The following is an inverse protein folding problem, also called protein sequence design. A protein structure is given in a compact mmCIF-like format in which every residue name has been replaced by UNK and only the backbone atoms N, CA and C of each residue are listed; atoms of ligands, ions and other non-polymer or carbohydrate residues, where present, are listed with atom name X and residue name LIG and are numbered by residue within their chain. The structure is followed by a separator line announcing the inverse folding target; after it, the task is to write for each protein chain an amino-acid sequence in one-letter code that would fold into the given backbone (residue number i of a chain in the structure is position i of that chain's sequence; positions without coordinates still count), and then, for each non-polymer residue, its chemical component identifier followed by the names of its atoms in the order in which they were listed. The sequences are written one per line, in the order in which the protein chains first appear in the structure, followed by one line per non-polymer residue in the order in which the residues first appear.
data_IF_505425632980
#
_entry.id   IF_505425632980
#
_cell.length_a   1.000
_cell.length_b   1.000
_cell.length_c   1.000
_cell.angle_alpha   90.00
_cell.angle_beta   90.00
_cell.angle_gamma   90.00
#
_symmetry.space_group_name_H-M   'P 1'
#
loop_
_entity.id
_entity.type
_entity.pdbx_description
1 polymer ?
#
# COMPACT_ATOMS: atom_id res chain seq x y z
N UNK A 1 12.54 -19.84 6.76
CA UNK A 1 10.86 -20.84 6.74
C UNK A 1 10.04 -19.64 6.20
N UNK A 2 9.43 -20.34 5.14
CA UNK A 2 8.25 -19.81 4.48
C UNK A 2 7.53 -19.56 5.22
N UNK A 3 7.38 -18.17 5.56
CA UNK A 3 6.03 -17.85 5.59
C UNK A 3 4.70 -18.57 5.37
N UNK A 4 3.48 -19.05 5.75
CA UNK A 4 2.15 -19.09 4.77
C UNK A 4 1.84 -18.28 4.09
N UNK A 5 1.32 -18.29 2.10
CA UNK A 5 0.53 -17.28 1.78
C UNK A 5 -0.63 -16.65 2.78
N UNK A 6 -0.57 -15.10 3.09
CA UNK A 6 -1.58 -14.65 3.89
C UNK A 6 -2.90 -14.60 2.77
N UNK A 7 -4.00 -15.23 3.76
CA UNK A 7 -5.37 -15.89 2.62
C UNK A 7 -6.38 -14.36 2.16
N UNK A 8 -6.43 -14.72 1.15
CA UNK A 8 -7.29 -12.73 0.62
C UNK A 8 -8.56 -12.49 2.08
N UNK A 9 -9.10 -13.97 2.37
CA UNK A 9 -10.09 -13.40 3.68
C UNK A 9 -9.36 -12.49 4.07
N UNK A 10 -8.03 -12.54 4.66
CA UNK A 10 -7.17 -12.28 5.86
C UNK A 10 -7.27 -10.81 5.51
N UNK A 11 -6.03 -10.47 4.50
CA UNK A 11 -6.36 -9.21 3.93
C UNK A 11 -7.33 -8.31 3.82
N UNK A 12 -9.07 -9.08 2.93
CA UNK A 12 -9.97 -8.65 3.14
C UNK A 12 -10.31 -7.80 4.27
N UNK A 13 -10.37 -9.01 5.44
CA UNK A 13 -10.66 -8.16 6.71
C UNK A 13 -9.53 -7.26 6.91
N UNK A 14 -8.59 -7.45 7.16
CA UNK A 14 -7.56 -6.17 6.99
C UNK A 14 -8.19 -5.12 6.80
N UNK A 15 -8.15 -4.87 5.22
CA UNK A 15 -8.55 -3.69 4.76
C UNK A 15 -9.93 -2.94 5.37
N UNK A 16 -10.98 -3.83 5.35
CA UNK A 16 -12.27 -3.30 6.07
C UNK A 16 -11.95 -3.41 7.78
N UNK A 17 -11.33 -3.81 8.56
CA UNK A 17 -10.93 -3.14 9.76
C UNK A 17 -10.15 -1.47 9.48
N UNK A 18 -8.86 -1.37 8.45
CA UNK A 18 -8.44 -0.46 8.10
C UNK A 18 -9.40 0.76 7.65
N UNK A 19 -10.35 0.74 7.02
CA UNK A 19 -11.57 1.59 6.54
C UNK A 19 -12.49 1.91 7.92
N UNK A 20 -12.52 1.54 8.56
CA UNK A 20 -13.25 1.13 9.37
C UNK A 20 -13.00 1.68 11.15
N UNK A 21 -11.17 2.10 11.22
CA UNK A 21 -10.28 2.86 12.42
C UNK A 21 -9.59 3.79 12.28
N UNK A 22 -9.51 4.13 11.03
CA UNK A 22 -8.76 5.25 10.61
C UNK A 22 -9.64 6.25 9.67
N UNK A 23 -9.16 7.79 9.98
CA UNK A 23 -10.02 8.57 8.92
C UNK A 23 -8.58 8.72 8.29
N UNK A 24 -9.29 8.84 7.16
CA UNK A 24 -8.67 9.37 5.62
C UNK A 24 -8.93 10.91 5.24
N UNK A 25 -7.35 11.64 4.98
CA UNK A 25 -7.41 12.97 4.13
C UNK A 25 -8.21 12.77 2.74
N UNK A 26 -9.56 13.48 2.66
CA UNK A 26 -10.28 13.34 1.43
C UNK A 26 -10.88 11.48 1.27
N UNK A 27 -11.14 11.16 -0.06
CA UNK A 27 -12.36 9.89 -0.05
C UNK A 27 -11.68 8.98 -1.27
N UNK A 28 -10.02 9.30 -1.74
CA UNK A 28 -9.72 8.58 -2.65
C UNK A 28 -8.75 7.18 -1.93
N UNK A 29 -8.38 7.49 -0.70
CA UNK A 29 -8.09 6.06 -0.06
C UNK A 29 -9.50 5.66 0.28
N UNK A 30 -10.31 5.43 0.22
CA UNK A 30 -11.92 4.79 0.36
C UNK A 30 -12.37 4.63 -0.62
N UNK A 31 -12.36 5.28 -1.76
CA UNK A 31 -12.64 4.65 -3.23
C UNK A 31 -11.96 3.46 -3.72
N UNK A 32 -10.53 3.86 -3.51
CA UNK A 32 -9.80 2.73 -3.92
C UNK A 32 -9.30 1.81 -3.17
N UNK A 33 -9.18 1.61 -2.01
CA UNK A 33 -9.38 0.25 -1.18
C UNK A 33 -10.98 -0.55 -1.46
N UNK A 34 -11.93 0.25 -1.50
CA UNK A 34 -13.07 -0.18 -1.59
C UNK A 34 -13.38 -1.21 -2.90
N UNK A 35 -13.19 -0.03 -3.53
CA UNK A 35 -12.94 -0.73 -5.41
C UNK A 35 -12.29 -2.34 -5.55
N UNK A 36 -10.82 -2.08 -4.72
CA UNK A 36 -10.17 -3.02 -4.94
C UNK A 36 -11.20 -4.55 -4.04
N UNK A 37 -11.58 -3.96 -2.84
CA UNK A 37 -12.29 -5.42 -2.16
C UNK A 37 -13.94 -6.13 -2.94
N UNK A 38 -13.96 -4.91 -3.90
CA UNK A 38 -15.54 -5.45 -4.89
C UNK A 38 -14.91 -6.37 -6.18
N UNK A 39 -13.32 -6.63 -6.09
CA UNK A 39 -12.35 -7.30 -6.92
C UNK A 39 -12.02 -8.38 -6.22
N UNK A 40 -12.97 -9.80 -5.91
CA UNK A 40 -12.13 -10.47 -5.28
C UNK A 40 -11.10 -11.47 -5.74
N UNK A 41 -11.23 -11.68 -7.05
CA UNK A 41 -9.81 -11.71 -7.80
C UNK A 41 -8.28 -11.74 -7.59
N UNK A 42 -8.96 -10.19 -7.24
CA UNK A 42 -7.51 -9.33 -7.23
C UNK A 42 -6.72 -9.18 -5.69
N UNK A 43 -7.51 -9.85 -4.92
CA UNK A 43 -6.84 -9.75 -3.43
C UNK A 43 -6.08 -10.70 -3.29
N UNK A 44 -6.45 -12.07 -3.84
CA UNK A 44 -4.95 -13.14 -4.25
C UNK A 44 -3.41 -12.45 -4.71
N UNK A 45 -3.68 -11.48 -5.74
CA UNK A 45 -2.48 -11.03 -6.40
C UNK A 45 -2.07 -9.94 -5.79
N UNK A 46 -3.12 -9.27 -4.52
CA UNK A 46 -2.37 -8.28 -3.89
C UNK A 46 -1.66 -8.82 -3.05
N UNK A 47 -0.39 -7.76 -2.50
CA UNK A 47 0.71 -8.13 -1.37
C UNK A 47 0.85 -7.03 -0.73
N UNK A 48 0.19 -7.57 0.70
CA UNK A 48 0.85 -6.73 1.80
C UNK A 48 1.79 -6.07 2.31
N UNK A 49 2.60 -5.04 2.33
CA UNK A 49 4.11 -5.13 2.45
C UNK A 49 4.24 -3.98 3.82
N UNK A 50 5.34 -4.38 4.00
CA UNK A 50 6.11 -3.12 5.70
C UNK A 50 6.53 -1.66 4.56
N UNK A 51 8.05 -2.71 3.69
CA UNK A 51 8.52 -1.33 2.77
C UNK A 51 8.32 -2.02 1.57
N UNK A 52 7.67 -1.25 0.81
CA UNK A 52 7.67 -0.75 -0.62
C UNK A 52 8.65 -0.01 -1.59
N UNK A 53 9.78 0.35 -1.08
CA UNK A 53 10.51 1.12 -1.73
C UNK A 53 11.15 0.65 -3.66
N UNK A 54 11.19 -1.05 -3.26
CA UNK A 54 11.65 -0.79 -4.77
C UNK A 54 10.53 -2.06 -5.40
N UNK A 55 9.34 -2.36 -5.19
CA UNK A 55 8.47 -2.89 -5.47
C UNK A 55 7.76 -2.09 -6.24
N UNK A 56 7.14 -2.62 -7.79
CA UNK A 56 6.08 -2.04 -8.59
C UNK A 56 5.50 -2.99 -9.27
N UNK A 57 4.22 -2.69 -8.81
CA UNK A 57 3.33 -1.38 -8.94
C UNK A 57 3.24 -1.41 -7.34
N UNK A 58 3.24 -0.37 -6.80
CA UNK A 58 3.21 0.02 -5.36
C UNK A 58 2.26 0.93 -5.24
N UNK A 59 0.82 0.53 -4.08
CA UNK A 59 -0.25 1.64 -3.93
C UNK A 59 0.40 2.07 -2.21
N UNK A 60 0.21 2.96 -2.28
CA UNK A 60 0.49 3.80 -0.78
C UNK A 60 -0.84 4.05 -0.28
N UNK A 61 -1.45 4.16 0.90
CA UNK A 61 -2.06 4.54 1.42
C UNK A 61 -2.42 4.77 3.15
N UNK A 62 -2.28 5.82 2.88
CA UNK A 62 -2.04 6.62 4.42
C UNK A 62 -3.35 8.14 5.08
N UNK A 63 -3.15 7.61 6.32
CA UNK A 63 -4.30 8.11 6.96
C UNK A 63 -3.83 9.41 7.72
N UNK A 64 -4.72 10.19 8.19
CA UNK A 64 -4.76 11.43 9.02
C UNK A 64 -3.73 11.84 9.60
N UNK A 65 -2.91 12.47 10.38
CA UNK A 65 -1.99 12.39 11.07
C UNK A 65 -0.80 12.51 10.60
N UNK A 66 -0.32 11.18 9.30
CA UNK A 66 0.48 10.59 9.11
C UNK A 66 2.11 11.54 8.59
N UNK A 67 1.50 12.64 8.06
CA UNK A 67 1.68 13.68 6.39
C UNK A 67 1.93 13.48 5.53
N UNK A 68 1.63 11.63 5.09
CA UNK A 68 1.80 11.42 3.81
C UNK A 68 0.36 11.87 2.76
N UNK A 69 0.95 11.87 1.73
CA UNK A 69 -0.01 11.87 0.66
C UNK A 69 -1.32 10.60 1.30
N UNK A 70 -2.59 10.87 0.56
CA UNK A 70 -3.55 10.05 0.82
C UNK A 70 -3.81 8.64 0.42
N UNK A 71 -3.51 8.59 -1.27
CA UNK A 71 -3.32 7.64 -2.11
C UNK A 71 -2.06 7.94 -3.29
N UNK A 72 -1.30 7.25 -3.21
CA UNK A 72 0.19 7.38 -4.19
C UNK A 72 0.06 5.92 -5.18
N UNK A 73 -0.13 5.82 -6.36
CA UNK A 73 0.39 4.92 -6.77
C UNK A 73 1.61 4.96 -7.75
N UNK A 74 2.61 4.09 -7.04
CA UNK A 74 4.12 4.49 -8.63
C UNK A 74 4.12 2.80 -8.84
N UNK A 75 4.41 3.30 -10.20
CA UNK A 75 4.47 2.67 -11.44
C UNK A 75 5.96 2.86 -11.76
N UNK A 76 6.34 1.86 -12.75
CA UNK A 76 8.01 1.75 -13.66
C UNK A 76 7.58 3.18 -14.23
N UNK A 77 6.43 3.49 -15.16
CA UNK A 77 6.66 4.58 -15.66
C UNK A 77 6.22 5.91 -15.00
N UNK A 78 5.36 5.79 -14.56
CA UNK A 78 4.34 7.03 -13.90
C UNK A 78 4.20 6.91 -12.49
N UNK A 79 3.86 7.97 -11.64
CA UNK A 79 3.62 8.41 -10.66
C UNK A 79 2.11 9.04 -10.57
N UNK A 80 1.15 8.29 -9.93
CA UNK A 80 -0.46 8.68 -9.58
C UNK A 80 -1.18 8.76 -8.45
N UNK A 81 -1.67 10.03 -8.84
CA UNK A 81 -2.39 10.45 -7.07
C UNK A 81 -4.04 10.75 -7.33
N UNK A 82 -4.34 10.40 -8.16
CA UNK A 82 -5.73 11.06 -8.95
C UNK A 82 -6.31 9.87 -8.86
N UNK A 83 -7.47 9.32 -7.53
CA UNK A 83 -7.94 8.10 -7.90
C UNK A 83 -8.43 7.62 -8.80
N UNK A 84 -9.12 8.27 -9.83
CA UNK A 84 -9.81 7.71 -10.84
C UNK A 84 -9.22 7.35 -11.68
N UNK A 85 -7.80 7.72 -11.86
CA UNK A 85 -6.77 7.47 -13.22
C UNK A 85 -5.51 5.75 -12.38
N UNK A 86 -5.83 6.07 -11.05
CA UNK A 86 -5.89 4.77 -10.23
C UNK A 86 -6.21 3.88 -10.48
N UNK A 87 -7.64 4.03 -10.31
CA UNK A 87 -8.89 3.15 -10.64
C UNK A 87 -8.26 2.46 -11.98
N UNK A 88 -8.40 3.50 -13.19
CA UNK A 88 -8.10 2.96 -14.10
C UNK A 88 -6.70 2.26 -14.16
N UNK A 89 -5.87 2.40 -13.85
CA UNK A 89 -4.65 1.70 -13.92
C UNK A 89 -4.76 0.41 -13.64
N UNK A 90 -5.03 0.28 -12.19
CA UNK A 90 -5.48 -1.17 -12.00
C UNK A 90 -6.76 -2.11 -12.46
N UNK A 91 -7.46 -1.38 -13.07
CA UNK A 91 -8.25 -1.87 -13.97
C UNK A 91 -7.84 -2.95 -15.34
N UNK A 92 -6.62 -2.11 -15.80
CA UNK A 92 -6.02 -2.57 -16.96
C UNK A 92 -4.85 -3.21 -16.94
N UNK A 93 -4.14 -3.55 -15.69
CA UNK A 93 -3.57 -3.88 -15.19
C UNK A 93 -3.85 -4.83 -14.33
N UNK A 94 -4.21 -5.98 -15.00
CA UNK A 94 -4.54 -7.41 -14.48
C UNK A 94 -3.91 -8.85 -13.85
N UNK A 95 -2.45 -8.34 -14.89
CA UNK A 95 -1.75 -9.59 -15.04
C UNK A 95 -0.30 -9.31 -14.14
N UNK A 96 -0.25 -8.37 -13.86
CA UNK A 96 0.82 -8.33 -12.78
C UNK A 96 0.72 -7.51 -11.34
N UNK A 97 0.99 -8.59 -10.40
CA UNK A 97 0.71 -8.07 -8.46
C UNK A 97 1.25 -7.19 -8.37
N UNK A 98 0.12 -6.43 -7.20
CA UNK A 98 -0.05 -5.21 -6.53
C UNK A 98 0.49 -5.14 -5.61
N UNK A 99 1.48 -4.13 -4.82
CA UNK A 99 2.05 -4.52 -3.72
C UNK A 99 0.99 -3.37 -3.10
N UNK A 100 0.90 -3.32 -2.04
CA UNK A 100 0.03 -2.62 -1.03
C UNK A 100 1.17 -1.92 0.44
N UNK A 101 1.18 -0.90 0.58
CA UNK A 101 1.56 -0.07 2.12
C UNK A 101 0.95 0.70 2.26
N UNK A 102 0.64 0.82 4.24
CA UNK A 102 -0.21 1.83 4.82
C UNK A 102 0.53 2.38 5.63
N UNK A 103 0.56 3.33 5.37
CA UNK A 103 1.07 4.58 6.36
C UNK A 103 -0.29 5.16 7.65
N UNK A 104 0.09 4.54 8.89
CA UNK A 104 -1.20 5.08 10.42
C UNK A 104 -0.36 4.96 11.56
N UNK A 105 -0.66 5.88 12.46
CA UNK A 105 -0.59 5.86 13.92
C UNK A 105 -0.04 4.72 14.45
N UNK A 106 0.99 4.36 15.26
CA UNK A 106 1.76 2.77 15.67
C UNK A 106 1.46 1.94 14.48
N UNK A 107 1.76 1.89 13.30
CA UNK A 107 1.69 0.73 12.32
C UNK A 107 2.35 -0.36 12.69
N UNK A 108 3.80 -0.10 12.70
CA UNK A 108 5.19 -0.96 13.61
C UNK A 108 4.59 -1.86 14.55
N UNK A 109 3.33 -1.82 15.68
CA UNK A 109 2.76 -2.21 16.53
C UNK A 109 1.55 -2.98 16.44
N UNK A 110 0.49 -2.87 15.24
CA UNK A 110 -0.82 -2.76 14.83
C UNK A 110 -0.82 -4.57 14.90
N UNK A 111 -1.03 -5.06 15.59
CA UNK A 111 -1.74 -6.68 15.22
C UNK A 111 -2.19 -7.19 13.83
N UNK A 112 -3.21 -6.32 13.71
CA UNK A 112 -4.03 -6.88 12.47
C UNK A 112 -3.20 -6.39 11.16
N UNK A 113 -2.34 -5.44 11.20
CA UNK A 113 -1.60 -5.22 10.04
C UNK A 113 -0.13 -6.04 10.01
N UNK A 114 0.55 -6.48 10.91
CA UNK A 114 1.24 -7.51 11.12
C UNK A 114 1.15 -8.75 10.81
N UNK A 115 -0.43 -9.65 10.67
CA UNK A 115 -0.52 -10.50 10.27
C UNK A 115 -0.82 -10.35 9.47
N UNK A 116 -0.96 -9.58 8.55
CA UNK A 116 -1.23 -9.50 6.79
C UNK A 116 -0.03 -9.04 6.19
N UNK A 117 0.79 -9.05 6.46
CA UNK A 117 2.37 -8.63 6.12
C UNK A 117 3.00 -9.63 5.71
N UNK A 118 3.63 -9.43 4.30
CA UNK A 118 3.95 -10.76 3.47
C UNK A 118 5.45 -9.94 3.46
N UNK A 119 5.80 -11.40 3.87
CA UNK A 119 7.31 -11.11 3.53
C UNK A 119 8.00 -11.55 1.95
N UNK A 120 8.95 -10.91 1.83
CA UNK A 120 9.33 -11.13 -0.07
C UNK A 120 10.60 -11.00 0.30
N UNK A 121 11.41 -12.08 -0.38
CA UNK A 121 12.93 -12.41 -0.58
C UNK A 121 12.90 -11.05 -1.13
N UNK A 122 14.01 -10.27 -0.11
CA UNK A 122 14.62 -9.07 -0.56
C UNK A 122 16.03 -9.27 -1.43
N UNK A 123 16.37 -9.33 -2.41
CA UNK A 123 17.55 -9.31 -3.09
C UNK A 123 18.90 -8.35 -2.77
N UNK A 124 18.21 -7.43 -1.73
CA UNK A 124 19.32 -6.36 -0.97
C UNK A 124 19.54 -6.59 0.35
N UNK A 125 20.70 -5.74 0.80
CA UNK A 125 21.10 -5.79 2.12
C UNK A 125 20.33 -5.22 2.91
N UNK A 126 19.74 -5.24 4.10
CA UNK A 126 18.71 -4.85 4.84
C UNK A 126 18.81 -3.34 5.25
N UNK A 127 20.55 -2.64 4.92
CA UNK A 127 20.74 -0.99 5.02
C UNK A 127 20.35 -0.63 4.03
N UNK A 128 20.62 -0.93 2.77
CA UNK A 128 20.35 -0.61 1.73
C UNK A 128 18.60 0.08 1.22
N UNK A 129 17.66 -0.83 2.10
CA UNK A 129 16.41 -1.32 1.93
C UNK A 129 16.15 0.34 3.02
N UNK A 130 16.67 0.00 4.25
CA UNK A 130 16.60 1.28 5.23
C UNK A 130 16.50 2.50 4.16
N UNK A 131 17.78 2.60 3.52
CA UNK A 131 18.06 3.96 2.83
C UNK A 131 16.91 4.32 1.91
N UNK A 132 16.64 3.32 0.93
CA UNK A 132 15.58 3.21 -0.10
C UNK A 132 14.05 3.74 0.42
N UNK A 133 14.17 3.15 1.73
CA UNK A 133 12.71 3.12 2.40
C UNK A 133 12.58 4.69 2.71
N UNK A 134 13.87 5.45 3.25
CA UNK A 134 13.51 6.75 3.92
C UNK A 134 13.44 7.48 2.45
N UNK A 135 14.63 7.39 1.32
CA UNK A 135 13.78 8.60 0.51
C UNK A 135 12.40 8.37 -0.37
N UNK A 136 12.35 7.15 -0.40
CA UNK A 136 10.74 6.59 -0.31
C UNK A 136 9.80 7.61 0.39
N UNK A 137 9.77 7.60 1.68
CA UNK A 137 8.96 8.42 2.60
C UNK A 137 9.36 10.13 2.24
N UNK A 138 11.02 10.55 2.14
CA UNK A 138 10.82 11.82 1.96
C UNK A 138 10.23 12.37 0.56
N UNK A 139 10.13 11.59 -0.66
CA UNK A 139 9.40 11.88 -1.91
C UNK A 139 8.14 12.20 -1.31
N UNK A 140 7.34 11.00 -0.91
CA UNK A 140 6.01 11.29 -0.24
C UNK A 140 5.71 12.49 0.25
N UNK A 141 6.53 12.84 1.34
CA UNK A 141 6.19 14.36 2.38
C UNK A 141 6.79 14.85 1.31
N UNK A 142 7.90 15.25 0.48
CA UNK A 142 7.68 16.48 -0.43
C UNK A 142 6.87 16.59 -1.48
N UNK A 143 5.90 15.68 -2.09
CA UNK A 143 5.04 15.90 -3.02
C UNK A 143 3.50 16.24 -2.17
N UNK A 144 3.45 15.76 -1.09
CA UNK A 144 2.14 16.70 -0.04
C UNK A 144 2.33 17.79 0.24
N UNK A 145 3.53 18.46 1.03
CA UNK A 145 4.48 19.55 1.00
C UNK A 145 3.52 20.65 -0.14
N UNK A 146 3.90 20.11 -1.30
CA UNK A 146 3.88 20.85 -2.47
C UNK A 146 2.81 21.36 -3.10
N UNK A 147 1.04 20.47 -2.61
CA UNK A 147 -0.14 20.71 -2.36
C UNK A 147 -0.63 21.79 -2.02
#
# INVERSE_FOLDING_TARGET
MNQPLVSPLAKKRFIQWFLSNWEFRGDAPNRILLALLKQDASLNQIKIVENGCFLRPLLVVSCLGTGMPPAVLLSFEVTLTDPDTILEYLSTTKQSGLYLTFYFPNRNTCLPFLDVLEELPLPLDPEKIKSLQIELELQLLLAEAEK
#
